data_IF_956203554723
#
_entry.id   IF_956203554723
#
_cell.length_a   1.000
_cell.length_b   1.000
_cell.length_c   1.000
_cell.angle_alpha   90.00
_cell.angle_beta   90.00
_cell.angle_gamma   90.00
#
_symmetry.space_group_name_H-M   'P 1'
#
loop_
_entity.id
_entity.type
_entity.pdbx_description
1 polymer ?
#
# COMPACT_ATOMS: atom_id res chain seq x y z
N UNK A 1 -12.21 -8.38 -7.29
CA UNK A 1 -11.62 -9.14 -6.51
C UNK A 1 -10.68 -10.30 -7.19
N UNK A 2 -10.84 -10.25 -8.25
CA UNK A 2 -10.11 -11.42 -9.44
C UNK A 2 -8.46 -11.03 -9.72
N UNK A 3 -8.09 -9.75 -9.51
CA UNK A 3 -6.98 -8.93 -10.04
C UNK A 3 -5.31 -9.60 -8.72
N UNK A 4 -5.80 -9.15 -7.52
CA UNK A 4 -4.65 -9.31 -6.39
C UNK A 4 -4.01 -10.40 -6.42
N UNK A 5 -4.87 -11.26 -6.58
CA UNK A 5 -4.22 -12.88 -5.92
C UNK A 5 -3.57 -13.54 -6.89
N UNK A 6 -3.44 -12.58 -8.68
CA UNK A 6 -2.79 -13.38 -9.68
C UNK A 6 -1.44 -13.07 -9.50
N UNK A 7 -1.14 -12.16 -9.04
CA UNK A 7 -0.07 -11.45 -9.20
C UNK A 7 1.25 -11.92 -7.74
N UNK A 8 0.25 -12.51 -6.13
CA UNK A 8 0.71 -12.74 -5.44
C UNK A 8 0.48 -14.37 -4.44
N UNK A 9 0.13 -15.13 -5.80
CA UNK A 9 -0.08 -16.56 -5.25
C UNK A 9 0.83 -17.46 -4.17
N UNK A 10 1.73 -17.64 -4.76
CA UNK A 10 3.00 -18.82 -4.57
C UNK A 10 4.02 -18.51 -3.80
N UNK A 11 4.83 -17.85 -4.19
CA UNK A 11 6.65 -17.95 -3.56
C UNK A 11 6.90 -16.53 -3.03
N UNK A 12 6.32 -15.50 -2.41
CA UNK A 12 6.65 -14.24 -2.66
C UNK A 12 7.81 -14.05 -0.97
N UNK A 13 7.39 -15.07 -0.23
CA UNK A 13 8.07 -15.29 1.21
C UNK A 13 9.16 -15.84 0.36
N UNK A 14 10.53 -15.09 1.25
CA UNK A 14 12.41 -15.82 0.84
C UNK A 14 12.49 -16.98 1.23
N UNK A 15 11.70 -17.90 1.66
CA UNK A 15 11.76 -19.38 1.75
C UNK A 15 11.01 -20.02 1.00
N UNK A 16 9.99 -19.65 -0.27
CA UNK A 16 9.48 -20.54 -0.98
C UNK A 16 8.10 -20.77 -0.63
N UNK A 17 7.66 -19.73 0.37
CA UNK A 17 6.28 -20.04 1.48
C UNK A 17 5.38 -19.33 0.47
N UNK A 18 4.25 -19.75 0.49
CA UNK A 18 2.85 -18.86 0.46
C UNK A 18 2.73 -17.84 0.48
N UNK A 19 2.36 -16.36 0.25
CA UNK A 19 1.74 -15.28 0.84
C UNK A 19 0.81 -15.84 2.12
N UNK A 20 0.85 -14.71 3.06
CA UNK A 20 -0.43 -14.58 3.73
C UNK A 20 -1.95 -14.45 2.92
N UNK A 21 -3.08 -14.78 3.58
CA UNK A 21 -4.33 -14.80 2.54
C UNK A 21 -4.16 -15.30 1.43
N UNK A 22 -3.63 -15.82 1.14
CA UNK A 22 -3.81 -16.39 -0.39
C UNK A 22 -4.52 -17.81 -0.46
N UNK A 23 -4.57 -18.54 -1.68
CA UNK A 23 -5.57 -19.42 -2.09
C UNK A 23 -4.45 -20.65 -1.19
N UNK A 24 -5.68 -21.27 -0.29
CA UNK A 24 -5.24 -22.40 0.16
C UNK A 24 -4.50 -21.85 1.69
N UNK A 25 -4.36 -20.85 1.98
CA UNK A 25 -3.42 -19.95 3.32
C UNK A 25 -4.36 -19.14 3.86
N UNK A 26 -5.58 -19.31 3.76
CA UNK A 26 -6.25 -17.88 4.94
C UNK A 26 -5.71 -17.50 5.78
N UNK A 27 -6.07 -16.36 6.15
CA UNK A 27 -5.94 -15.05 6.87
C UNK A 27 -7.09 -14.85 8.03
N UNK A 28 -7.12 -15.38 9.08
CA UNK A 28 -8.11 -15.10 10.32
C UNK A 28 -8.16 -13.71 10.76
N UNK A 29 -8.87 -12.74 10.66
CA UNK A 29 -8.60 -11.53 11.64
C UNK A 29 -9.50 -11.90 12.59
N UNK A 30 -8.72 -11.08 13.43
CA UNK A 30 -9.33 -10.67 15.15
C UNK A 30 -10.16 -9.54 14.77
N UNK A 31 -11.09 -9.54 16.05
CA UNK A 31 -11.36 -8.11 16.31
C UNK A 31 -10.65 -7.10 16.21
N UNK A 32 -10.92 -5.81 15.57
CA UNK A 32 -10.13 -4.56 15.80
C UNK A 32 -8.86 -4.97 14.60
N UNK A 33 -8.79 -5.68 14.03
CA UNK A 33 -7.36 -6.20 13.28
C UNK A 33 -7.92 -6.18 11.73
N UNK A 34 -7.04 -5.43 10.84
CA UNK A 34 -7.25 -4.95 9.25
C UNK A 34 -5.79 -5.66 8.87
N UNK A 35 -6.13 -6.39 7.81
CA UNK A 35 -5.11 -6.58 6.20
C UNK A 35 -4.91 -5.89 5.71
N UNK A 36 -3.48 -5.24 5.52
CA UNK A 36 -3.21 -4.28 4.73
C UNK A 36 -2.47 -4.58 3.41
N UNK A 37 -2.80 -4.10 2.45
CA UNK A 37 -2.31 -4.42 0.88
C UNK A 37 -2.03 -3.07 0.33
N UNK A 38 -0.63 -3.03 -0.31
CA UNK A 38 -0.32 -1.94 -1.33
C UNK A 38 -0.32 -2.01 -2.19
N UNK A 39 -0.98 -1.46 -3.03
CA UNK A 39 -1.41 -0.97 -4.75
C UNK A 39 -0.61 -1.72 -5.49
N UNK A 40 0.59 -1.11 -5.54
CA UNK A 40 2.06 -2.02 -6.37
C UNK A 40 2.43 -2.93 -5.40
N UNK A 41 1.28 -4.13 -5.92
CA UNK A 41 1.35 -5.60 -5.57
C UNK A 41 2.86 -6.26 -5.44
N UNK A 42 3.45 -6.03 -6.58
CA UNK A 42 4.90 -6.94 -6.99
C UNK A 42 6.13 -6.05 -5.96
N UNK A 43 5.47 -5.17 -5.52
CA UNK A 43 6.67 -3.81 -5.13
C UNK A 43 5.96 -3.09 -3.50
N UNK A 44 5.40 -4.14 -3.07
CA UNK A 44 4.64 -3.74 -1.62
C UNK A 44 5.38 -4.94 -0.63
N UNK A 45 6.16 -4.39 0.65
CA UNK A 45 6.03 -4.80 1.93
C UNK A 45 4.95 -4.74 2.93
N UNK A 46 4.14 -5.73 2.32
CA UNK A 46 2.51 -5.62 2.56
C UNK A 46 2.23 -6.90 3.90
N UNK A 47 1.19 -6.85 4.27
CA UNK A 47 1.09 -8.29 5.33
C UNK A 47 1.07 -9.33 4.42
N UNK A 48 0.99 -9.34 3.05
CA UNK A 48 1.62 -10.72 2.19
C UNK A 48 2.46 -10.93 2.95
N UNK A 49 3.70 -10.65 3.13
CA UNK A 49 5.31 -10.56 3.34
C UNK A 49 5.87 -10.91 4.51
N UNK A 50 4.67 -10.18 5.64
CA UNK A 50 5.40 -9.84 7.44
C UNK A 50 5.82 -11.24 7.60
N UNK A 51 6.97 -11.48 8.46
CA UNK A 51 6.91 -12.76 9.17
C UNK A 51 6.84 -12.74 11.01
N UNK A 52 5.93 -11.61 11.27
CA UNK A 52 5.77 -11.16 12.12
C UNK A 52 4.56 -12.16 12.97
N UNK A 53 4.28 -12.36 13.90
CA UNK A 53 3.31 -13.62 14.76
C UNK A 53 1.87 -13.51 14.42
N UNK A 54 1.93 -12.02 13.80
CA UNK A 54 0.60 -11.52 13.35
C UNK A 54 0.85 -10.63 12.34
N UNK A 55 0.24 -11.00 10.64
CA UNK A 55 0.85 -10.62 9.77
C UNK A 55 -0.43 -9.42 9.73
N UNK A 56 -1.30 -8.77 10.47
CA UNK A 56 -2.49 -8.14 10.16
C UNK A 56 -1.77 -6.57 11.49
N UNK A 57 -2.46 -5.58 10.86
CA UNK A 57 -2.08 -4.16 11.65
C UNK A 57 -3.43 -4.22 12.31
N UNK A 58 -3.29 -4.04 13.91
CA UNK A 58 -4.32 -3.93 14.72
C UNK A 58 -4.83 -1.87 14.69
N UNK A 59 -6.26 -1.65 14.86
CA UNK A 59 -6.54 -0.41 14.72
C UNK A 59 -6.33 0.53 15.67
N UNK A 60 -5.62 0.54 16.78
CA UNK A 60 -4.51 1.03 17.69
C UNK A 60 -3.63 1.81 16.97
N UNK A 61 -2.64 1.13 15.99
CA UNK A 61 -1.56 1.19 14.61
C UNK A 61 -2.41 2.01 13.66
N UNK A 62 -3.71 2.61 13.68
CA UNK A 62 -4.08 3.36 12.11
C UNK A 62 -3.92 4.91 12.88
N UNK A 63 -3.25 5.72 12.25
CA UNK A 63 -3.36 7.13 12.24
C UNK A 63 -4.43 7.77 11.66
N UNK A 64 -4.98 7.36 10.40
CA UNK A 64 -5.87 7.99 9.89
C UNK A 64 -6.28 7.95 8.53
N UNK A 65 -7.13 8.08 8.14
CA UNK A 65 -7.68 7.95 6.29
C UNK A 65 -6.81 9.33 5.53
N UNK A 66 -5.89 8.13 3.95
CA UNK A 66 -5.58 8.97 3.26
C UNK A 66 -6.64 10.04 2.62
N UNK A 67 -6.64 11.22 2.97
CA UNK A 67 -8.03 12.11 2.10
C UNK A 67 -7.73 12.86 1.57
N UNK A 68 -6.50 13.42 1.26
CA UNK A 68 -5.93 14.28 -0.10
C UNK A 68 -4.27 14.23 -0.30
N UNK A 69 -4.39 14.38 -2.23
CA UNK A 69 -3.91 14.37 -2.24
C UNK A 69 -2.95 15.45 -3.22
N UNK A 70 -1.52 15.98 -2.31
CA UNK A 70 -0.90 16.85 -3.00
C UNK A 70 0.32 16.19 -3.47
N UNK A 71 0.54 17.31 -5.08
CA UNK A 71 1.37 17.34 -6.03
C UNK A 71 2.07 18.16 -6.47
N UNK A 72 2.95 18.49 -5.45
CA UNK A 72 3.85 19.74 -5.81
C UNK A 72 4.53 19.59 -7.61
N UNK A 73 4.24 19.03 -8.25
CA UNK A 73 4.66 19.19 -9.62
C UNK A 73 5.55 20.47 -10.04
N UNK A 74 6.93 21.18 -9.51
CA UNK A 74 7.59 21.65 -10.08
C UNK A 74 7.48 22.26 -10.95
N UNK A 75 6.40 23.27 -11.79
CA UNK A 75 6.38 23.76 -13.28
C UNK A 75 7.63 23.80 -14.19
N UNK A 76 7.87 23.48 -14.96
CA UNK A 76 9.26 23.61 -15.40
C UNK A 76 8.95 24.61 -16.12
N UNK A 77 8.58 26.34 -15.84
CA UNK A 77 8.25 27.29 -16.60
C UNK A 77 8.87 28.68 -16.25
N UNK A 78 10.13 28.70 -15.61
CA UNK A 78 10.92 29.80 -15.50
C UNK A 78 13.12 29.15 -16.21
N UNK A 79 13.46 30.15 -16.62
CA UNK A 79 14.91 29.74 -16.80
C UNK A 79 15.77 29.77 -15.95
N UNK A 80 15.40 29.87 -14.01
CA UNK A 80 15.83 29.21 -13.57
C UNK A 80 15.36 28.06 -12.79
N UNK A 81 15.72 27.45 -12.69
CA UNK A 81 15.03 25.64 -12.17
C UNK A 81 15.11 25.37 -10.50
N UNK A 82 14.26 26.71 -10.46
CA UNK A 82 13.88 27.00 -8.98
C UNK A 82 12.50 26.09 -9.13
N UNK A 83 11.92 25.25 -8.29
CA UNK A 83 10.28 25.35 -8.28
C UNK A 83 9.61 26.16 -6.88
N UNK A 84 9.21 27.73 -7.67
CA UNK A 84 8.88 28.56 -7.26
C UNK A 84 7.87 28.30 -7.35
N UNK A 85 6.92 27.99 -7.42
CA UNK A 85 5.21 27.43 -7.49
C UNK A 85 5.03 26.65 -7.42
N UNK A 86 3.57 25.82 -6.33
CA UNK A 86 3.34 24.08 -6.85
C UNK A 86 2.06 24.65 -7.65
N UNK A 87 2.11 23.14 -8.49
CA UNK A 87 0.80 23.26 -9.87
C UNK A 87 -0.67 22.87 -8.73
N UNK A 88 -1.29 23.22 -8.35
CA UNK A 88 -2.51 22.78 -7.68
C UNK A 88 -3.57 21.81 -8.31
N UNK A 89 -3.35 21.64 -9.94
CA UNK A 89 -4.32 20.85 -10.77
C UNK A 89 -3.90 19.88 -10.48
N UNK A 90 -2.58 18.95 -10.18
CA UNK A 90 -3.15 17.59 -9.33
C UNK A 90 -3.78 17.70 -8.37
N UNK A 91 -4.55 18.66 -7.31
CA UNK A 91 -4.56 18.59 -6.28
C UNK A 91 -6.02 17.70 -5.75
N UNK A 92 -6.25 17.11 -5.30
CA UNK A 92 -7.58 16.35 -4.57
C UNK A 92 -7.72 15.77 -3.59
N UNK A 93 -9.06 15.78 -3.20
CA UNK A 93 -9.78 14.79 -2.15
C UNK A 93 -9.54 13.71 -2.43
N UNK A 94 -9.12 12.55 -1.71
CA UNK A 94 -9.46 11.06 -2.06
C UNK A 94 -10.82 11.03 -1.00
N UNK A 95 -12.35 10.63 -2.05
CA UNK A 95 -13.37 10.44 -1.01
C UNK A 95 -13.89 8.65 -1.40
#
# INVERSE_FOLDING_TARGET
LDRDVYYTNEWIRSAGEPGHATEGHPLGLLSEEFFVLGDNSPNSSDGRLWTLDRPAVPHRNLVGKAFFVYWPAAGRRTPLNVPLMPDPTGWRFVH
#
